data_IF_400959565493
#
_entry.id   IF_400959565493
#
_cell.length_a   1.000
_cell.length_b   1.000
_cell.length_c   1.000
_cell.angle_alpha   90.00
_cell.angle_beta   90.00
_cell.angle_gamma   90.00
#
_symmetry.space_group_name_H-M   'P 1'
#
loop_
_entity.id
_entity.type
_entity.pdbx_description
1 polymer ?
2 non-polymer ?
3 water ?
#
# COMPACT_ATOMS: atom_id res chain seq x y z
N UNK A 13 -12.85 -2.67 7.71
CA UNK A 13 -11.44 -2.61 8.22
C UNK A 13 -10.60 -3.82 7.81
N UNK A 14 -11.26 -4.90 7.44
CA UNK A 14 -10.61 -6.12 6.97
C UNK A 14 -10.35 -5.91 5.49
N UNK A 15 -10.84 -4.80 4.98
CA UNK A 15 -10.64 -4.47 3.57
C UNK A 15 -9.22 -3.98 3.39
N UNK A 16 -8.62 -3.45 4.45
CA UNK A 16 -7.27 -2.94 4.38
C UNK A 16 -6.19 -4.05 4.55
N UNK A 17 -6.59 -5.28 4.23
CA UNK A 17 -5.72 -6.47 4.30
C UNK A 17 -5.91 -7.35 3.06
N UNK A 18 -5.02 -8.33 2.90
CA UNK A 18 -5.09 -9.26 1.77
C UNK A 18 -5.24 -10.67 2.30
N UNK A 19 -6.46 -11.20 2.21
CA UNK A 19 -6.77 -12.54 2.68
C UNK A 19 -6.31 -13.67 1.75
N UNK A 20 -5.75 -14.71 2.36
CA UNK A 20 -5.25 -15.91 1.67
C UNK A 20 -5.92 -17.06 2.43
N UNK A 21 -7.09 -17.46 1.94
CA UNK A 21 -7.91 -18.51 2.54
C UNK A 21 -7.22 -19.81 2.93
N UNK A 22 -7.61 -20.35 4.08
CA UNK A 22 -7.07 -21.59 4.60
C UNK A 22 -5.55 -21.65 4.56
N UNK A 23 -4.90 -20.58 5.04
CA UNK A 23 -3.44 -20.51 5.07
C UNK A 23 -2.93 -19.95 6.39
N UNK A 24 -1.80 -20.50 6.83
CA UNK A 24 -1.15 -20.10 8.06
C UNK A 24 0.35 -19.98 7.85
N UNK A 25 0.99 -19.06 8.57
CA UNK A 25 2.42 -18.87 8.44
C UNK A 25 3.22 -19.65 9.49
N UNK A 26 4.31 -20.26 9.02
CA UNK A 26 5.21 -21.04 9.87
C UNK A 26 6.60 -20.48 9.57
N UNK A 27 7.53 -20.51 10.53
CA UNK A 27 8.85 -19.96 10.25
C UNK A 27 10.06 -20.90 10.31
N UNK A 28 10.62 -21.12 11.50
CA UNK A 28 11.80 -21.97 11.61
C UNK A 28 12.45 -22.03 12.99
N UNK A 29 12.91 -20.87 13.45
CA UNK A 29 13.63 -20.73 14.72
C UNK A 29 12.81 -20.76 16.02
N UNK A 30 13.51 -20.83 17.17
CA UNK A 30 12.92 -20.86 18.52
C UNK A 30 12.75 -19.43 19.09
N UNK A 31 13.63 -18.55 18.64
CA UNK A 31 13.66 -17.14 19.08
C UNK A 31 12.37 -16.37 18.84
N UNK A 32 11.40 -17.02 18.21
CA UNK A 32 10.12 -16.36 17.91
C UNK A 32 8.91 -16.81 18.71
N UNK A 33 8.27 -15.82 19.32
CA UNK A 33 7.05 -16.01 20.10
C UNK A 33 5.98 -15.36 19.20
N UNK A 34 4.72 -15.77 19.36
CA UNK A 34 3.66 -15.21 18.53
C UNK A 34 2.55 -14.65 19.40
N UNK A 35 2.35 -13.35 19.36
CA UNK A 35 1.31 -12.73 20.16
C UNK A 35 -0.07 -13.21 19.73
N UNK A 36 -0.83 -13.81 20.65
CA UNK A 36 -2.15 -14.30 20.31
C UNK A 36 -3.15 -13.83 21.34
N UNK A 37 -4.42 -13.93 20.98
CA UNK A 37 -5.51 -13.55 21.87
C UNK A 37 -6.85 -14.14 21.43
N UNK A 38 -7.63 -14.55 22.41
CA UNK A 38 -8.95 -15.12 22.20
C UNK A 38 -9.84 -13.95 21.78
N UNK A 39 -10.05 -13.86 20.48
CA UNK A 39 -10.84 -12.80 19.87
C UNK A 39 -12.24 -13.27 19.46
N UNK A 40 -13.12 -12.31 19.20
CA UNK A 40 -14.49 -12.60 18.80
C UNK A 40 -14.65 -12.88 17.29
N UNK A 41 -14.01 -12.07 16.46
CA UNK A 41 -14.08 -12.24 15.00
C UNK A 41 -12.73 -11.90 14.38
N UNK A 42 -12.59 -12.09 13.08
CA UNK A 42 -11.33 -11.79 12.41
C UNK A 42 -11.15 -10.28 12.30
N UNK A 43 -12.24 -9.55 12.47
CA UNK A 43 -12.23 -8.09 12.39
C UNK A 43 -11.52 -7.50 13.58
N UNK A 44 -11.74 -8.11 14.73
CA UNK A 44 -11.11 -7.66 15.95
C UNK A 44 -9.59 -7.80 15.82
N UNK A 45 -9.14 -8.87 15.19
CA UNK A 45 -7.72 -9.11 15.00
C UNK A 45 -7.17 -7.97 14.18
N UNK A 46 -7.86 -7.69 13.07
CA UNK A 46 -7.49 -6.65 12.11
C UNK A 46 -7.50 -5.23 12.62
N UNK A 47 -8.49 -4.89 13.44
CA UNK A 47 -8.57 -3.54 13.97
C UNK A 47 -7.57 -3.33 15.09
N UNK A 48 -6.71 -4.32 15.31
CA UNK A 48 -5.71 -4.18 16.35
C UNK A 48 -4.34 -4.30 15.72
N UNK A 49 -4.26 -4.95 14.57
CA UNK A 49 -3.00 -5.10 13.86
C UNK A 49 -2.76 -3.74 13.22
N UNK A 50 -3.83 -3.18 12.70
CA UNK A 50 -3.78 -1.89 12.05
C UNK A 50 -3.30 -0.83 13.04
N UNK A 51 -4.05 -0.65 14.13
CA UNK A 51 -3.67 0.34 15.12
C UNK A 51 -2.58 -0.09 16.07
N UNK A 52 -1.89 -1.18 15.76
CA UNK A 52 -0.79 -1.67 16.60
C UNK A 52 -1.01 -1.43 18.09
N UNK A 53 -2.14 -1.91 18.62
CA UNK A 53 -2.48 -1.72 20.04
C UNK A 53 -1.35 -1.96 21.05
N UNK A 54 -1.29 -3.17 21.60
CA UNK A 54 -0.27 -3.42 22.58
C UNK A 54 0.82 -4.32 22.03
N UNK A 55 1.48 -3.87 20.96
CA UNK A 55 2.53 -4.67 20.36
C UNK A 55 3.91 -4.09 20.67
N UNK A 56 4.92 -4.97 20.69
CA UNK A 56 6.29 -4.58 20.94
C UNK A 56 7.04 -4.87 19.64
N UNK A 57 6.26 -4.81 18.56
CA UNK A 57 6.73 -5.05 17.21
C UNK A 57 5.75 -4.41 16.26
N UNK A 58 6.05 -4.49 14.98
CA UNK A 58 5.20 -3.93 13.92
C UNK A 58 4.41 -5.07 13.27
N UNK A 59 3.10 -5.09 13.47
CA UNK A 59 2.27 -6.15 12.89
C UNK A 59 2.15 -6.01 11.37
N UNK A 60 2.63 -7.01 10.64
CA UNK A 60 2.59 -7.01 9.18
C UNK A 60 1.55 -7.99 8.64
N UNK A 61 1.13 -8.94 9.48
CA UNK A 61 0.13 -9.93 9.10
C UNK A 61 -0.40 -10.63 10.35
N UNK A 62 -1.54 -11.29 10.21
CA UNK A 62 -2.11 -12.04 11.32
C UNK A 62 -2.86 -13.25 10.77
N UNK A 63 -2.96 -14.29 11.59
CA UNK A 63 -3.65 -15.52 11.22
C UNK A 63 -4.81 -15.78 12.19
N UNK A 64 -5.99 -16.03 11.64
CA UNK A 64 -7.17 -16.27 12.46
C UNK A 64 -7.58 -17.74 12.51
N UNK A 65 -7.54 -18.33 13.71
CA UNK A 65 -7.94 -19.72 13.88
C UNK A 65 -9.47 -19.69 14.00
N UNK A 66 -10.15 -19.97 12.89
CA UNK A 66 -11.61 -19.97 12.87
C UNK A 66 -12.25 -20.90 13.91
N UNK A 67 -11.59 -22.01 14.22
CA UNK A 67 -12.11 -22.99 15.18
C UNK A 67 -11.92 -22.62 16.65
N UNK A 68 -10.85 -21.88 16.94
CA UNK A 68 -10.57 -21.47 18.31
C UNK A 68 -10.89 -20.00 18.45
N UNK A 69 -11.07 -19.33 17.32
CA UNK A 69 -11.37 -17.89 17.31
C UNK A 69 -10.22 -17.14 17.98
N UNK A 70 -8.99 -17.47 17.56
CA UNK A 70 -7.78 -16.85 18.10
C UNK A 70 -6.99 -16.19 16.99
N UNK A 71 -6.30 -15.10 17.33
CA UNK A 71 -5.47 -14.37 16.38
C UNK A 71 -4.01 -14.59 16.71
N UNK A 72 -3.17 -14.50 15.70
CA UNK A 72 -1.74 -14.65 15.88
C UNK A 72 -1.14 -13.50 15.09
N UNK A 73 -0.78 -12.46 15.81
CA UNK A 73 -0.19 -11.28 15.19
C UNK A 73 1.31 -11.45 14.95
N UNK A 74 1.68 -11.44 13.67
CA UNK A 74 3.07 -11.61 13.23
C UNK A 74 3.77 -10.30 12.86
N UNK A 75 5.11 -10.28 12.97
CA UNK A 75 5.97 -9.13 12.66
C UNK A 75 6.62 -9.40 11.28
N UNK A 76 5.90 -10.14 10.43
CA UNK A 76 6.37 -10.49 9.10
C UNK A 76 5.18 -11.09 8.34
N UNK A 77 5.33 -11.29 7.04
CA UNK A 77 4.26 -11.86 6.24
C UNK A 77 4.76 -13.08 5.48
N UNK A 78 3.94 -13.60 4.58
CA UNK A 78 4.31 -14.81 3.82
C UNK A 78 5.47 -14.54 2.89
N UNK A 79 5.91 -13.30 2.84
CA UNK A 79 7.02 -12.91 1.97
C UNK A 79 8.37 -12.77 2.64
N UNK A 80 8.43 -12.94 3.96
CA UNK A 80 9.70 -12.82 4.68
C UNK A 80 10.60 -14.04 4.46
N UNK A 81 11.86 -13.92 4.88
CA UNK A 81 12.83 -15.01 4.72
C UNK A 81 12.66 -16.04 5.82
N UNK A 82 12.77 -17.31 5.43
CA UNK A 82 12.62 -18.38 6.39
C UNK A 82 11.14 -18.66 6.63
N UNK A 83 10.30 -17.72 6.23
CA UNK A 83 8.85 -17.83 6.39
C UNK A 83 8.17 -18.71 5.36
N UNK A 84 7.56 -19.79 5.86
CA UNK A 84 6.83 -20.76 5.05
C UNK A 84 5.36 -20.52 5.35
N UNK A 85 4.47 -21.20 4.63
CA UNK A 85 3.03 -21.02 4.87
C UNK A 85 2.28 -22.34 4.85
N UNK A 86 1.81 -22.77 6.02
CA UNK A 86 1.08 -24.02 6.12
C UNK A 86 -0.37 -23.95 5.69
N UNK A 87 -1.01 -25.13 5.62
CA UNK A 87 -2.41 -25.22 5.22
C UNK A 87 -3.29 -25.69 6.37
N UNK A 88 -4.57 -25.34 6.29
CA UNK A 88 -5.54 -25.71 7.30
C UNK A 88 -6.85 -25.01 6.95
N UNK A 89 -7.94 -25.75 6.84
CA UNK A 89 -9.23 -25.14 6.49
C UNK A 89 -9.82 -24.26 7.60
N UNK A 90 -9.20 -24.26 8.77
CA UNK A 90 -9.70 -23.43 9.87
C UNK A 90 -8.89 -22.16 10.03
N UNK A 91 -7.83 -22.02 9.24
CA UNK A 91 -6.99 -20.83 9.31
C UNK A 91 -7.27 -19.86 8.17
N UNK A 92 -6.86 -18.61 8.40
CA UNK A 92 -7.03 -17.54 7.43
C UNK A 92 -5.88 -16.58 7.58
N UNK A 93 -5.08 -16.44 6.53
CA UNK A 93 -3.98 -15.49 6.57
C UNK A 93 -4.50 -14.14 6.08
N UNK A 94 -4.01 -13.07 6.69
CA UNK A 94 -4.39 -11.71 6.36
C UNK A 94 -3.13 -10.90 6.43
N UNK A 95 -2.75 -10.29 5.31
CA UNK A 95 -1.51 -9.51 5.27
C UNK A 95 -1.66 -8.01 5.02
N UNK A 96 -1.10 -7.21 5.91
CA UNK A 96 -1.17 -5.77 5.77
C UNK A 96 -0.60 -5.37 4.40
N UNK A 97 -1.42 -4.71 3.58
CA UNK A 97 -0.99 -4.28 2.26
C UNK A 97 0.19 -3.33 2.32
N UNK A 98 0.33 -2.65 3.45
CA UNK A 98 1.40 -1.70 3.66
C UNK A 98 2.74 -2.40 3.58
N UNK A 99 2.73 -3.72 3.75
CA UNK A 99 3.96 -4.50 3.73
C UNK A 99 4.15 -5.48 2.58
N UNK A 100 3.25 -5.43 1.62
CA UNK A 100 3.33 -6.27 0.44
C UNK A 100 3.79 -5.29 -0.64
N UNK A 101 5.00 -5.50 -1.14
CA UNK A 101 5.56 -4.63 -2.15
C UNK A 101 4.56 -4.30 -3.27
N UNK A 102 4.38 -3.00 -3.50
CA UNK A 102 3.45 -2.50 -4.50
C UNK A 102 4.09 -2.10 -5.80
N UNK A 103 5.42 -2.18 -5.87
CA UNK A 103 6.09 -1.82 -7.12
C UNK A 103 6.64 -3.10 -7.74
N UNK A 104 7.04 -2.99 -9.00
CA UNK A 104 7.57 -4.11 -9.75
C UNK A 104 9.10 -4.11 -9.80
N UNK A 105 9.67 -5.30 -9.85
CA UNK A 105 11.11 -5.47 -9.96
C UNK A 105 11.33 -6.23 -11.29
N UNK A 106 11.53 -5.47 -12.37
CA UNK A 106 11.75 -6.06 -13.70
C UNK A 106 10.49 -6.24 -14.52
N UNK A 107 10.19 -7.49 -14.88
CA UNK A 107 8.98 -7.79 -15.64
C UNK A 107 7.96 -8.16 -14.57
N UNK A 108 8.36 -7.97 -13.30
CA UNK A 108 7.50 -8.24 -12.17
C UNK A 108 6.89 -9.63 -12.16
N UNK A 109 7.74 -10.65 -12.26
CA UNK A 109 7.25 -12.02 -12.26
C UNK A 109 6.89 -12.51 -10.87
N UNK A 110 7.23 -11.73 -9.85
CA UNK A 110 6.95 -12.08 -8.45
C UNK A 110 5.98 -11.10 -7.75
N UNK A 111 5.20 -10.37 -8.54
CA UNK A 111 4.23 -9.39 -8.03
C UNK A 111 3.08 -10.00 -7.21
N UNK A 112 2.89 -9.54 -5.98
CA UNK A 112 1.81 -10.09 -5.14
C UNK A 112 0.81 -9.03 -4.67
N UNK A 113 0.80 -7.87 -5.32
CA UNK A 113 -0.11 -6.81 -4.93
C UNK A 113 -1.57 -7.00 -5.33
N UNK A 114 -2.45 -6.26 -4.66
CA UNK A 114 -3.90 -6.33 -4.89
C UNK A 114 -4.45 -5.49 -6.04
N UNK A 115 -3.59 -4.94 -6.90
CA UNK A 115 -4.09 -4.15 -8.03
C UNK A 115 -4.85 -5.06 -8.99
N UNK A 116 -5.99 -4.58 -9.47
CA UNK A 116 -6.81 -5.38 -10.37
C UNK A 116 -7.60 -4.54 -11.41
N UNK A 117 -6.95 -3.50 -11.93
CA UNK A 117 -7.52 -2.62 -12.95
C UNK A 117 -6.45 -2.56 -14.04
N UNK A 118 -6.84 -2.73 -15.30
CA UNK A 118 -5.87 -2.72 -16.39
C UNK A 118 -5.43 -1.29 -16.70
N UNK A 119 -4.22 -1.17 -17.22
CA UNK A 119 -3.63 0.12 -17.55
C UNK A 119 -4.63 1.18 -18.02
N UNK A 120 -5.71 0.74 -18.67
CA UNK A 120 -6.72 1.67 -19.17
C UNK A 120 -8.06 1.65 -18.43
N UNK A 121 -8.01 1.33 -17.14
CA UNK A 121 -9.22 1.36 -16.34
C UNK A 121 -10.23 0.24 -16.41
N UNK A 122 -9.92 -0.86 -17.10
CA UNK A 122 -10.87 -1.97 -17.16
C UNK A 122 -10.64 -2.92 -15.97
N UNK A 123 -11.71 -3.27 -15.26
CA UNK A 123 -11.59 -4.18 -14.12
C UNK A 123 -11.18 -5.57 -14.62
N UNK A 124 -10.44 -6.30 -13.80
CA UNK A 124 -9.97 -7.64 -14.16
C UNK A 124 -10.96 -8.76 -13.89
N UNK A 125 -10.78 -9.86 -14.60
CA UNK A 125 -11.59 -11.06 -14.52
C UNK A 125 -10.90 -12.07 -13.61
N UNK A 126 -11.64 -12.74 -12.71
CA UNK A 126 -11.06 -13.74 -11.79
C UNK A 126 -10.33 -14.88 -12.50
N UNK A 127 -9.15 -15.22 -12.02
CA UNK A 127 -8.36 -16.27 -12.63
C UNK A 127 -9.08 -17.61 -12.51
N UNK A 128 -9.98 -17.72 -11.53
CA UNK A 128 -10.75 -18.93 -11.30
C UNK A 128 -12.10 -18.86 -12.02
N UNK A 129 -12.19 -17.99 -13.04
CA UNK A 129 -13.42 -17.83 -13.80
C UNK A 129 -13.13 -17.94 -15.29
N UNK A 130 -14.07 -18.53 -16.04
CA UNK A 130 -13.90 -18.70 -17.48
C UNK A 130 -14.78 -17.76 -18.30
N UNK A 131 -15.17 -16.64 -17.71
CA UNK A 131 -16.01 -15.64 -18.38
C UNK A 131 -15.41 -14.26 -18.09
N UNK A 132 -15.39 -13.33 -19.08
CA UNK A 132 -15.85 -13.41 -20.46
C UNK A 132 -15.04 -14.32 -21.36
N UNK A 133 -13.77 -14.50 -21.01
CA UNK A 133 -12.87 -15.32 -21.83
C UNK A 133 -12.50 -16.64 -21.15
N UNK A 134 -12.10 -17.62 -21.96
CA UNK A 134 -11.69 -18.92 -21.45
C UNK A 134 -10.17 -18.97 -21.60
N UNK A 135 -9.48 -19.64 -20.69
CA UNK A 135 -8.03 -19.73 -20.73
C UNK A 135 -7.48 -20.98 -20.05
N UNK A 136 -6.15 -21.06 -19.96
CA UNK A 136 -5.47 -22.18 -19.33
C UNK A 136 -4.82 -21.73 -18.02
N UNK A 137 -4.77 -20.41 -17.83
CA UNK A 137 -4.17 -19.81 -16.64
C UNK A 137 -4.98 -20.03 -15.36
N UNK A 138 -4.94 -21.27 -14.86
CA UNK A 138 -5.66 -21.63 -13.64
C UNK A 138 -4.75 -21.60 -12.41
N UNK A 139 -5.35 -21.42 -11.22
CA UNK A 139 -4.57 -21.38 -9.98
C UNK A 139 -3.91 -22.75 -9.75
N UNK A 140 -4.58 -23.80 -10.21
CA UNK A 140 -4.10 -25.17 -10.07
C UNK A 140 -2.83 -25.44 -10.88
N UNK A 141 -2.60 -24.64 -11.92
CA UNK A 141 -1.40 -24.79 -12.73
C UNK A 141 -0.30 -23.96 -12.09
N UNK A 142 -0.27 -22.68 -12.46
CA UNK A 142 0.71 -21.73 -11.94
C UNK A 142 0.61 -21.59 -10.43
N UNK A 143 1.00 -22.64 -9.71
CA UNK A 143 0.95 -22.60 -8.27
C UNK A 143 2.18 -21.84 -7.79
N UNK A 144 1.98 -20.90 -6.86
CA UNK A 144 3.10 -20.12 -6.38
C UNK A 144 3.14 -18.77 -7.07
N UNK A 145 2.48 -18.67 -8.21
CA UNK A 145 2.44 -17.41 -8.94
C UNK A 145 1.28 -16.56 -8.42
N UNK A 146 0.63 -17.07 -7.37
CA UNK A 146 -0.48 -16.39 -6.70
C UNK A 146 -1.56 -15.84 -7.62
N UNK A 147 -2.23 -16.71 -8.37
CA UNK A 147 -3.30 -16.26 -9.27
C UNK A 147 -4.62 -16.18 -8.48
N UNK A 148 -4.62 -15.37 -7.41
CA UNK A 148 -5.78 -15.17 -6.55
C UNK A 148 -6.74 -14.20 -7.22
N UNK A 149 -7.97 -14.16 -6.70
CA UNK A 149 -9.02 -13.26 -7.17
C UNK A 149 -8.82 -12.83 -8.62
N UNK A 150 -8.80 -11.52 -8.84
CA UNK A 150 -8.61 -10.96 -10.15
C UNK A 150 -7.44 -9.98 -10.09
N UNK A 151 -6.42 -10.35 -9.32
CA UNK A 151 -5.22 -9.53 -9.17
C UNK A 151 -4.42 -9.50 -10.45
N UNK A 152 -3.63 -8.45 -10.61
CA UNK A 152 -2.77 -8.33 -11.77
C UNK A 152 -1.56 -9.21 -11.50
N UNK A 153 -1.38 -10.24 -12.32
CA UNK A 153 -0.26 -11.15 -12.16
C UNK A 153 0.46 -11.42 -13.48
N UNK A 154 1.64 -12.03 -13.38
CA UNK A 154 2.44 -12.39 -14.54
C UNK A 154 2.99 -13.80 -14.33
N UNK A 155 2.19 -14.82 -14.68
CA UNK A 155 2.52 -16.25 -14.55
C UNK A 155 3.74 -16.69 -15.36
N UNK A 156 3.72 -16.40 -16.65
CA UNK A 156 4.80 -16.77 -17.56
C UNK A 156 6.04 -15.87 -17.52
N UNK A 157 6.02 -14.86 -16.67
CA UNK A 157 7.16 -13.95 -16.58
C UNK A 157 7.41 -13.13 -17.85
N UNK A 158 6.35 -12.92 -18.63
CA UNK A 158 6.43 -12.16 -19.89
C UNK A 158 7.04 -10.77 -19.73
N UNK A 159 7.36 -10.17 -20.87
CA UNK A 159 7.98 -8.85 -20.94
C UNK A 159 7.06 -7.73 -20.46
N UNK A 160 5.83 -7.73 -20.95
CA UNK A 160 4.88 -6.70 -20.58
C UNK A 160 4.78 -6.38 -19.10
N UNK A 161 4.92 -7.40 -18.25
CA UNK A 161 4.83 -7.18 -16.82
C UNK A 161 3.46 -7.65 -16.37
N UNK A 162 3.03 -7.34 -15.13
CA UNK A 162 1.73 -7.77 -14.64
C UNK A 162 0.61 -7.41 -15.61
N UNK A 163 -0.29 -8.35 -15.79
CA UNK A 163 -1.44 -8.18 -16.67
C UNK A 163 -2.58 -9.00 -16.07
N UNK A 164 -3.70 -9.08 -16.79
CA UNK A 164 -4.83 -9.85 -16.30
C UNK A 164 -5.86 -10.00 -17.42
N UNK A 165 -6.83 -10.88 -17.21
CA UNK A 165 -7.87 -11.05 -18.21
C UNK A 165 -8.99 -10.06 -17.90
N UNK A 166 -9.17 -9.14 -18.84
CA UNK A 166 -10.18 -8.09 -18.75
C UNK A 166 -11.61 -8.65 -18.67
N UNK A 167 -12.47 -7.93 -17.95
CA UNK A 167 -13.87 -8.35 -17.82
C UNK A 167 -14.67 -7.79 -18.98
N UNK A 168 -13.97 -7.06 -19.86
CA UNK A 168 -14.60 -6.50 -21.06
C UNK A 168 -14.51 -7.56 -22.14
N UNK A 169 -15.64 -8.08 -22.61
CA UNK A 169 -15.64 -9.11 -23.65
C UNK A 169 -14.84 -8.72 -24.89
N UNK A 170 -14.64 -7.42 -25.07
CA UNK A 170 -13.91 -6.91 -26.23
C UNK A 170 -12.40 -6.93 -26.04
N UNK A 171 -11.96 -7.24 -24.81
CA UNK A 171 -10.53 -7.29 -24.52
C UNK A 171 -10.16 -8.53 -23.72
N UNK A 172 -9.38 -9.39 -24.36
CA UNK A 172 -8.91 -10.64 -23.77
C UNK A 172 -8.16 -10.33 -22.49
N UNK A 173 -7.02 -9.69 -22.64
CA UNK A 173 -6.20 -9.34 -21.50
C UNK A 173 -5.62 -7.97 -21.76
N UNK A 174 -4.74 -7.52 -20.88
CA UNK A 174 -4.09 -6.23 -21.00
C UNK A 174 -3.17 -5.98 -19.81
N UNK A 175 -2.09 -5.24 -20.05
CA UNK A 175 -1.11 -4.91 -19.02
C UNK A 175 -1.73 -4.00 -17.96
N UNK A 176 -1.17 -4.06 -16.75
CA UNK A 176 -1.65 -3.21 -15.66
C UNK A 176 -0.61 -2.14 -15.44
N UNK A 177 -1.06 -0.91 -15.17
CA UNK A 177 -0.17 0.23 -14.94
C UNK A 177 0.37 0.20 -13.50
N UNK A 178 1.37 -0.64 -13.27
CA UNK A 178 2.00 -0.78 -11.96
C UNK A 178 3.44 -0.29 -12.00
N UNK A 179 3.78 0.65 -11.11
CA UNK A 179 5.10 1.29 -10.97
C UNK A 179 6.32 0.38 -10.77
N UNK A 180 7.44 0.79 -11.35
CA UNK A 180 8.71 0.08 -11.19
C UNK A 180 9.22 0.61 -9.86
N UNK A 181 10.05 -0.15 -9.18
CA UNK A 181 10.59 0.33 -7.90
C UNK A 181 11.65 1.38 -8.18
N UNK A 182 12.38 1.18 -9.27
CA UNK A 182 13.41 2.11 -9.74
C UNK A 182 12.72 2.86 -10.89
N UNK A 183 11.44 3.18 -10.64
CA UNK A 183 10.51 3.88 -11.54
C UNK A 183 10.99 4.56 -12.83
N UNK A 184 10.53 5.81 -12.99
CA UNK A 184 10.86 6.67 -14.13
C UNK A 184 11.21 8.07 -13.62
N UNK B 13 -13.41 6.07 3.81
CA UNK B 13 -12.87 5.76 2.44
C UNK B 13 -11.75 6.71 1.99
N UNK B 14 -11.70 7.88 2.62
CA UNK B 14 -10.67 8.87 2.37
C UNK B 14 -9.46 8.47 3.21
N UNK B 15 -9.64 7.44 4.02
CA UNK B 15 -8.57 6.95 4.86
C UNK B 15 -7.60 6.14 4.00
N UNK B 16 -8.11 5.62 2.89
CA UNK B 16 -7.28 4.82 2.00
C UNK B 16 -6.48 5.70 1.00
N UNK B 17 -6.23 6.94 1.40
CA UNK B 17 -5.46 7.92 0.61
C UNK B 17 -4.48 8.67 1.50
N UNK B 18 -3.58 9.44 0.89
CA UNK B 18 -2.60 10.23 1.62
C UNK B 18 -2.79 11.70 1.25
N UNK B 19 -3.39 12.46 2.15
CA UNK B 19 -3.66 13.87 1.94
C UNK B 19 -2.45 14.78 2.12
N UNK B 20 -2.29 15.72 1.17
CA UNK B 20 -1.23 16.74 1.16
C UNK B 20 -1.98 18.07 1.04
N UNK B 21 -2.30 18.67 2.19
CA UNK B 21 -3.04 19.92 2.30
C UNK B 21 -2.58 21.09 1.43
N UNK B 22 -3.56 21.79 0.84
CA UNK B 22 -3.31 22.94 -0.01
C UNK B 22 -2.28 22.67 -1.10
N UNK B 23 -2.42 21.54 -1.79
CA UNK B 23 -1.51 21.16 -2.87
C UNK B 23 -2.25 20.63 -4.09
N UNK B 24 -1.72 20.97 -5.26
CA UNK B 24 -2.28 20.56 -6.54
C UNK B 24 -1.16 20.11 -7.48
N UNK B 25 -1.47 19.16 -8.34
CA UNK B 25 -0.48 18.66 -9.27
C UNK B 25 -0.55 19.35 -10.62
N UNK B 26 0.62 19.65 -11.15
CA UNK B 26 0.78 20.29 -12.46
C UNK B 26 1.79 19.42 -13.21
N UNK B 27 1.71 19.35 -14.54
CA UNK B 27 2.65 18.50 -15.25
C UNK B 27 3.59 19.17 -16.26
N UNK B 28 3.14 19.37 -17.50
CA UNK B 28 4.02 19.97 -18.52
C UNK B 28 3.45 20.04 -19.95
N UNK B 29 3.16 18.86 -20.51
CA UNK B 29 2.67 18.69 -21.88
C UNK B 29 1.19 19.00 -22.16
N UNK B 30 0.82 19.06 -23.46
CA UNK B 30 -0.54 19.33 -23.94
C UNK B 30 -1.35 18.05 -24.08
N UNK B 31 -0.65 16.95 -24.33
CA UNK B 31 -1.23 15.61 -24.53
C UNK B 31 -2.08 15.11 -23.36
N UNK B 32 -2.12 15.88 -22.26
CA UNK B 32 -2.88 15.48 -21.08
C UNK B 32 -4.15 16.26 -20.78
N UNK B 33 -5.23 15.49 -20.64
CA UNK B 33 -6.55 16.00 -20.30
C UNK B 33 -6.73 15.52 -18.86
N UNK B 34 -7.57 16.20 -18.09
CA UNK B 34 -7.80 15.82 -16.70
C UNK B 34 -9.26 15.59 -16.44
N UNK B 35 -9.65 14.35 -16.15
CA UNK B 35 -11.05 14.05 -15.89
C UNK B 35 -11.51 14.77 -14.63
N UNK B 36 -12.54 15.61 -14.78
CA UNK B 36 -13.07 16.33 -13.63
C UNK B 36 -14.58 16.19 -13.56
N UNK B 37 -15.13 16.53 -12.40
CA UNK B 37 -16.56 16.49 -12.17
C UNK B 37 -16.99 17.28 -10.95
N UNK B 38 -18.14 17.93 -11.09
CA UNK B 38 -18.72 18.74 -10.02
C UNK B 38 -19.23 17.76 -8.99
N UNK B 39 -18.44 17.58 -7.94
CA UNK B 39 -18.74 16.65 -6.87
C UNK B 39 -19.26 17.35 -5.60
N UNK B 40 -19.86 16.57 -4.69
CA UNK B 40 -20.40 17.12 -3.46
C UNK B 40 -19.36 17.29 -2.35
N UNK B 41 -18.51 16.28 -2.17
CA UNK B 41 -17.46 16.33 -1.14
C UNK B 41 -16.18 15.66 -1.67
N UNK B 42 -15.10 15.70 -0.89
CA UNK B 42 -13.85 15.06 -1.31
C UNK B 42 -13.97 13.53 -1.25
N UNK B 43 -14.98 13.05 -0.50
CA UNK B 43 -15.25 11.62 -0.32
C UNK B 43 -15.78 11.03 -1.60
N UNK B 44 -16.60 11.80 -2.28
CA UNK B 44 -17.18 11.35 -3.53
C UNK B 44 -16.08 11.15 -4.55
N UNK B 45 -15.09 12.04 -4.54
CA UNK B 45 -13.98 11.94 -5.47
C UNK B 45 -13.24 10.62 -5.22
N UNK B 46 -12.96 10.39 -3.94
CA UNK B 46 -12.24 9.22 -3.43
C UNK B 46 -12.93 7.89 -3.66
N UNK B 47 -14.24 7.84 -3.46
CA UNK B 47 -14.97 6.59 -3.65
C UNK B 47 -15.18 6.29 -5.11
N UNK B 48 -14.56 7.07 -5.97
CA UNK B 48 -14.68 6.84 -7.40
C UNK B 48 -13.31 6.60 -7.99
N UNK B 49 -12.29 7.12 -7.33
CA UNK B 49 -10.92 6.92 -7.78
C UNK B 49 -10.58 5.49 -7.38
N UNK B 50 -11.01 5.13 -6.19
CA UNK B 50 -10.80 3.80 -5.67
C UNK B 50 -11.42 2.76 -6.59
N UNK B 51 -12.74 2.84 -6.76
CA UNK B 51 -13.43 1.89 -7.62
C UNK B 51 -13.33 2.17 -9.11
N UNK B 52 -12.41 3.06 -9.50
CA UNK B 52 -12.18 3.39 -10.90
C UNK B 52 -13.46 3.35 -11.73
N UNK B 53 -14.49 4.10 -11.32
CA UNK B 53 -15.78 4.12 -12.02
C UNK B 53 -15.75 4.21 -13.55
N UNK B 54 -15.82 5.41 -14.09
CA UNK B 54 -15.81 5.57 -15.52
C UNK B 54 -14.51 6.16 -16.01
N UNK B 55 -13.41 5.48 -15.75
CA UNK B 55 -12.11 5.96 -16.18
C UNK B 55 -11.55 5.12 -17.33
N UNK B 56 -10.74 5.75 -18.15
CA UNK B 56 -10.09 5.10 -19.28
C UNK B 56 -8.61 5.10 -18.97
N UNK B 57 -8.34 5.11 -17.66
CA UNK B 57 -7.00 5.13 -17.12
C UNK B 57 -7.08 4.62 -15.69
N UNK B 58 -5.93 4.51 -15.03
CA UNK B 58 -5.84 4.04 -13.65
C UNK B 58 -5.63 5.25 -12.73
N UNK B 59 -6.64 5.58 -11.93
CA UNK B 59 -6.55 6.73 -11.03
C UNK B 59 -5.55 6.48 -9.89
N UNK B 60 -4.50 7.29 -9.84
CA UNK B 60 -3.47 7.17 -8.82
C UNK B 60 -3.55 8.28 -7.79
N UNK B 61 -4.21 9.38 -8.13
CA UNK B 61 -4.37 10.51 -7.22
C UNK B 61 -5.48 11.41 -7.74
N UNK B 62 -5.99 12.28 -6.88
CA UNK B 62 -7.00 13.23 -7.30
C UNK B 62 -6.85 14.51 -6.50
N UNK B 63 -7.29 15.63 -7.07
CA UNK B 63 -7.21 16.94 -6.43
C UNK B 63 -8.61 17.52 -6.28
N UNK B 64 -8.94 17.96 -5.07
CA UNK B 64 -10.26 18.52 -4.79
C UNK B 64 -10.24 20.04 -4.65
N UNK B 65 -10.93 20.73 -5.55
CA UNK B 65 -11.03 22.20 -5.51
C UNK B 65 -12.11 22.51 -4.47
N UNK B 66 -11.70 22.82 -3.25
CA UNK B 66 -12.64 23.11 -2.18
C UNK B 66 -13.62 24.24 -2.50
N UNK B 67 -13.17 25.21 -3.31
CA UNK B 67 -14.00 26.37 -3.67
C UNK B 67 -15.01 26.12 -4.78
N UNK B 68 -14.68 25.20 -5.67
CA UNK B 68 -15.58 24.88 -6.78
C UNK B 68 -16.22 23.53 -6.51
N UNK B 69 -15.67 22.80 -5.54
CA UNK B 69 -16.15 21.47 -5.20
C UNK B 69 -16.05 20.56 -6.43
N UNK B 70 -14.88 20.59 -7.06
CA UNK B 70 -14.60 19.78 -8.26
C UNK B 70 -13.42 18.86 -8.01
N UNK B 71 -13.46 17.69 -8.63
CA UNK B 71 -12.37 16.71 -8.51
C UNK B 71 -11.62 16.66 -9.83
N UNK B 72 -10.34 16.31 -9.74
CA UNK B 72 -9.51 16.15 -10.91
C UNK B 72 -8.77 14.83 -10.71
N UNK B 73 -9.28 13.79 -11.35
CA UNK B 73 -8.70 12.47 -11.25
C UNK B 73 -7.52 12.30 -12.21
N UNK B 74 -6.34 12.07 -11.61
CA UNK B 74 -5.08 11.90 -12.32
C UNK B 74 -4.62 10.45 -12.46
N UNK B 75 -3.84 10.16 -13.51
CA UNK B 75 -3.30 8.84 -13.83
C UNK B 75 -1.82 8.81 -13.39
N UNK B 76 -1.52 9.62 -12.38
CA UNK B 76 -0.18 9.73 -11.83
C UNK B 76 -0.27 10.50 -10.49
N UNK B 77 0.82 10.52 -9.74
CA UNK B 77 0.83 11.23 -8.46
C UNK B 77 1.97 12.24 -8.42
N UNK B 78 2.18 12.84 -7.25
CA UNK B 78 3.23 13.84 -7.11
C UNK B 78 4.60 13.25 -7.32
N UNK B 79 4.64 11.93 -7.49
CA UNK B 79 5.91 11.24 -7.66
C UNK B 79 6.29 10.87 -9.10
N UNK B 80 5.41 11.16 -10.05
CA UNK B 80 5.70 10.85 -11.44
C UNK B 80 6.70 11.84 -12.05
N UNK B 81 7.21 11.49 -13.24
CA UNK B 81 8.18 12.33 -13.94
C UNK B 81 7.50 13.48 -14.67
N UNK B 82 8.12 14.65 -14.59
CA UNK B 82 7.55 15.83 -15.22
C UNK B 82 6.49 16.43 -14.33
N UNK B 83 6.01 15.65 -13.37
CA UNK B 83 4.97 16.08 -12.44
C UNK B 83 5.47 16.98 -11.32
N UNK B 84 4.94 18.20 -11.31
CA UNK B 84 5.26 19.22 -10.33
C UNK B 84 4.03 19.32 -9.44
N UNK B 85 4.12 20.10 -8.37
CA UNK B 85 2.97 20.26 -7.47
C UNK B 85 2.77 21.71 -7.03
N UNK B 86 1.70 22.33 -7.52
CA UNK B 86 1.42 23.71 -7.18
C UNK B 86 0.78 23.91 -5.82
N UNK B 87 0.66 25.17 -5.41
CA UNK B 87 0.06 25.53 -4.14
C UNK B 87 -1.25 26.28 -4.32
N UNK B 88 -2.10 26.22 -3.30
CA UNK B 88 -3.38 26.89 -3.31
C UNK B 88 -4.14 26.43 -2.08
N UNK B 89 -4.62 27.37 -1.28
CA UNK B 89 -5.34 27.02 -0.05
C UNK B 89 -6.72 26.39 -0.28
N UNK B 90 -7.17 26.37 -1.53
CA UNK B 90 -8.46 25.78 -1.84
C UNK B 90 -8.31 24.38 -2.41
N UNK B 91 -7.07 23.96 -2.65
CA UNK B 91 -6.83 22.63 -3.21
C UNK B 91 -6.41 21.63 -2.14
N UNK B 92 -6.58 20.36 -2.48
CA UNK B 92 -6.22 19.25 -1.59
C UNK B 92 -5.78 18.08 -2.44
N UNK B 93 -4.53 17.67 -2.27
CA UNK B 93 -4.05 16.53 -3.02
C UNK B 93 -4.30 15.30 -2.17
N UNK B 94 -4.67 14.20 -2.84
CA UNK B 94 -4.97 12.92 -2.23
C UNK B 94 -4.37 11.88 -3.14
N UNK B 95 -3.43 11.10 -2.61
CA UNK B 95 -2.75 10.07 -3.40
C UNK B 95 -3.00 8.63 -2.96
N UNK B 96 -3.44 7.80 -3.91
CA UNK B 96 -3.70 6.40 -3.64
C UNK B 96 -2.42 5.76 -3.09
N UNK B 97 -2.50 5.22 -1.88
CA UNK B 97 -1.34 4.59 -1.25
C UNK B 97 -0.82 3.42 -2.08
N UNK B 98 -1.71 2.83 -2.86
CA UNK B 98 -1.36 1.69 -3.70
C UNK B 98 -0.27 2.09 -4.69
N UNK B 99 -0.12 3.39 -4.91
CA UNK B 99 0.86 3.88 -5.86
C UNK B 99 2.03 4.70 -5.31
N UNK B 100 2.12 4.73 -3.99
CA UNK B 100 3.20 5.42 -3.32
C UNK B 100 4.08 4.28 -2.85
N UNK B 101 5.28 4.19 -3.41
CA UNK B 101 6.22 3.12 -3.04
C UNK B 101 6.29 2.90 -1.53
N UNK B 102 6.08 1.64 -1.13
CA UNK B 102 6.07 1.27 0.27
C UNK B 102 7.35 0.62 0.73
N UNK B 103 8.28 0.41 -0.19
CA UNK B 103 9.55 -0.18 0.20
C UNK B 103 10.66 0.87 0.09
N UNK B 104 11.80 0.56 0.70
CA UNK B 104 12.94 1.45 0.72
C UNK B 104 13.96 1.12 -0.36
N UNK B 105 14.64 2.15 -0.84
CA UNK B 105 15.70 2.00 -1.83
C UNK B 105 16.96 2.57 -1.16
N UNK B 106 17.72 1.69 -0.50
CA UNK B 106 18.95 2.10 0.17
C UNK B 106 18.74 2.48 1.64
N UNK B 107 19.08 3.72 1.98
CA UNK B 107 18.91 4.22 3.34
C UNK B 107 17.54 4.89 3.33
N UNK B 108 16.85 4.71 2.21
CA UNK B 108 15.52 5.27 2.04
C UNK B 108 15.41 6.73 2.36
N UNK B 109 16.26 7.54 1.72
CA UNK B 109 16.24 8.97 1.94
C UNK B 109 15.09 9.67 1.21
N UNK B 110 14.40 8.93 0.34
CA UNK B 110 13.28 9.46 -0.44
C UNK B 110 11.94 8.79 -0.12
N UNK B 111 11.85 8.15 1.04
CA UNK B 111 10.64 7.46 1.48
C UNK B 111 9.44 8.36 1.71
N UNK B 112 8.31 8.08 1.06
CA UNK B 112 7.10 8.91 1.20
C UNK B 112 5.87 8.13 1.71
N UNK B 113 6.09 6.96 2.28
CA UNK B 113 4.98 6.16 2.77
C UNK B 113 4.36 6.61 4.09
N UNK B 114 3.15 6.13 4.35
CA UNK B 114 2.39 6.49 5.53
C UNK B 114 2.68 5.69 6.80
N UNK B 115 3.76 4.91 6.81
CA UNK B 115 4.09 4.12 8.01
C UNK B 115 4.47 5.07 9.15
N UNK B 116 3.96 4.81 10.35
CA UNK B 116 4.25 5.67 11.47
C UNK B 116 4.31 4.94 12.81
N UNK B 117 4.91 3.76 12.80
CA UNK B 117 5.08 2.92 13.99
C UNK B 117 6.56 2.54 13.98
N UNK B 118 7.24 2.65 15.11
CA UNK B 118 8.67 2.32 15.14
C UNK B 118 8.88 0.81 15.17
N UNK B 119 10.03 0.39 14.64
CA UNK B 119 10.39 -1.02 14.56
C UNK B 119 9.84 -1.89 15.70
N UNK B 120 9.70 -1.30 16.88
CA UNK B 120 9.20 -2.03 18.05
C UNK B 120 7.79 -1.65 18.51
N UNK B 121 6.95 -1.25 17.57
CA UNK B 121 5.58 -0.93 17.91
C UNK B 121 5.21 0.37 18.59
N UNK B 122 6.15 1.31 18.74
CA UNK B 122 5.80 2.58 19.37
C UNK B 122 5.30 3.56 18.31
N UNK B 123 4.16 4.19 18.56
CA UNK B 123 3.59 5.17 17.62
C UNK B 123 4.53 6.38 17.53
N UNK B 124 4.56 7.04 16.37
CA UNK B 124 5.42 8.19 16.15
C UNK B 124 4.82 9.53 16.57
N UNK B 125 5.71 10.47 16.83
CA UNK B 125 5.39 11.84 17.25
C UNK B 125 5.40 12.77 16.03
N UNK B 126 4.38 13.64 15.92
CA UNK B 126 4.30 14.57 14.78
C UNK B 126 5.53 15.46 14.61
N UNK B 127 6.02 15.58 13.38
CA UNK B 127 7.20 16.40 13.13
C UNK B 127 6.93 17.85 13.46
N UNK B 128 5.65 18.24 13.41
CA UNK B 128 5.25 19.61 13.73
C UNK B 128 4.88 19.75 15.21
N UNK B 129 5.37 18.82 16.03
CA UNK B 129 5.10 18.85 17.46
C UNK B 129 6.39 18.75 18.27
N UNK B 130 6.46 19.45 19.40
CA UNK B 130 7.65 19.45 20.24
C UNK B 130 7.46 18.65 21.54
N UNK B 131 6.54 17.70 21.52
CA UNK B 131 6.28 16.85 22.68
C UNK B 131 6.15 15.40 22.17
N UNK B 132 6.69 14.41 22.91
CA UNK B 132 7.40 14.45 24.19
C UNK B 132 8.79 15.07 24.11
N UNK B 133 9.41 15.02 22.94
CA UNK B 133 10.76 15.55 22.77
C UNK B 133 10.78 16.80 21.92
N UNK B 134 11.83 17.60 22.09
CA UNK B 134 12.00 18.82 21.32
C UNK B 134 13.13 18.53 20.32
N UNK B 135 13.05 19.12 19.13
CA UNK B 135 14.06 18.90 18.10
C UNK B 135 14.17 20.07 17.12
N UNK B 136 15.01 19.88 16.09
CA UNK B 136 15.23 20.89 15.07
C UNK B 136 14.60 20.44 13.74
N UNK B 137 14.24 19.16 13.68
CA UNK B 137 13.64 18.56 12.49
C UNK B 137 12.23 19.07 12.17
N UNK B 138 12.15 20.32 11.71
CA UNK B 138 10.88 20.93 11.36
C UNK B 138 10.56 20.82 9.87
N UNK B 139 9.26 20.90 9.52
CA UNK B 139 8.86 20.83 8.11
C UNK B 139 9.41 22.03 7.35
N UNK B 140 9.53 23.15 8.06
CA UNK B 140 10.03 24.39 7.48
C UNK B 140 11.50 24.30 7.08
N UNK B 141 12.25 23.37 7.69
CA UNK B 141 13.65 23.19 7.37
C UNK B 141 13.73 22.21 6.22
N UNK B 142 13.77 20.93 6.55
CA UNK B 142 13.83 19.86 5.58
C UNK B 142 12.63 19.88 4.63
N UNK B 143 12.58 20.89 3.77
CA UNK B 143 11.48 21.00 2.82
C UNK B 143 11.76 20.04 1.68
N UNK B 144 10.76 19.26 1.29
CA UNK B 144 10.96 18.30 0.21
C UNK B 144 11.21 16.91 0.78
N UNK B 145 11.58 16.83 2.05
CA UNK B 145 11.82 15.55 2.68
C UNK B 145 10.51 15.01 3.22
N UNK B 146 9.44 15.75 2.95
CA UNK B 146 8.09 15.39 3.36
C UNK B 146 7.92 14.99 4.82
N UNK B 147 8.21 15.91 5.75
CA UNK B 147 8.06 15.62 7.18
C UNK B 147 6.61 15.90 7.61
N UNK B 148 5.67 15.23 6.95
CA UNK B 148 4.24 15.37 7.23
C UNK B 148 3.88 14.54 8.46
N UNK B 149 2.70 14.81 9.00
CA UNK B 149 2.18 14.10 10.15
C UNK B 149 3.28 13.52 11.04
N UNK B 150 3.17 12.22 11.31
CA UNK B 150 4.14 11.50 12.12
C UNK B 150 4.64 10.31 11.30
N UNK B 151 4.82 10.53 10.02
CA UNK B 151 5.30 9.49 9.12
C UNK B 151 6.76 9.18 9.42
N UNK B 152 7.18 7.97 9.06
CA UNK B 152 8.55 7.57 9.25
C UNK B 152 9.34 8.18 8.09
N UNK B 153 10.28 9.06 8.42
CA UNK B 153 11.09 9.72 7.41
C UNK B 153 12.57 9.70 7.74
N UNK B 154 13.40 10.07 6.77
CA UNK B 154 14.84 10.13 6.93
C UNK B 154 15.34 11.41 6.28
N UNK B 155 15.27 12.53 7.00
CA UNK B 155 15.70 13.86 6.53
C UNK B 155 17.17 13.96 6.15
N UNK B 156 18.04 13.56 7.07
CA UNK B 156 19.50 13.62 6.89
C UNK B 156 20.08 12.48 6.03
N UNK B 157 19.23 11.56 5.56
CA UNK B 157 19.73 10.46 4.77
C UNK B 157 20.64 9.51 5.52
N UNK B 158 20.45 9.42 6.84
CA UNK B 158 21.26 8.55 7.70
C UNK B 158 21.26 7.09 7.28
N UNK B 159 22.18 6.33 7.86
CA UNK B 159 22.35 4.91 7.59
C UNK B 159 21.15 4.06 8.03
N UNK B 160 20.70 4.30 9.27
CA UNK B 160 19.58 3.55 9.81
C UNK B 160 18.38 3.39 8.89
N UNK B 161 18.07 4.41 8.10
CA UNK B 161 16.92 4.33 7.23
C UNK B 161 15.81 5.14 7.87
N UNK B 162 14.56 5.04 7.38
CA UNK B 162 13.45 5.81 7.95
C UNK B 162 13.36 5.59 9.44
N UNK B 163 13.10 6.68 10.15
CA UNK B 163 12.95 6.67 11.60
C UNK B 163 11.94 7.76 11.94
N UNK B 164 11.74 8.00 13.23
CA UNK B 164 10.81 9.05 13.66
C UNK B 164 10.98 9.31 15.15
N UNK B 165 10.39 10.39 15.64
CA UNK B 165 10.46 10.68 17.06
C UNK B 165 9.31 9.98 17.75
N UNK B 166 9.68 9.05 18.63
CA UNK B 166 8.74 8.25 19.39
C UNK B 166 7.86 9.09 20.33
N UNK B 167 6.61 8.66 20.52
CA UNK B 167 5.69 9.36 21.40
C UNK B 167 5.89 8.88 22.83
N UNK B 168 6.83 7.95 22.99
CA UNK B 168 7.17 7.41 24.31
C UNK B 168 8.26 8.33 24.88
N UNK B 169 7.95 9.02 25.98
CA UNK B 169 8.94 9.92 26.59
C UNK B 169 10.27 9.24 26.87
N UNK B 170 10.26 7.92 26.98
CA UNK B 170 11.48 7.18 27.29
C UNK B 170 12.32 6.88 26.05
N UNK B 171 11.79 7.20 24.89
CA UNK B 171 12.51 6.96 23.64
C UNK B 171 12.44 8.18 22.70
N UNK B 172 13.60 8.81 22.49
CA UNK B 172 13.74 9.98 21.64
C UNK B 172 13.24 9.64 20.24
N UNK B 173 13.98 8.76 19.57
CA UNK B 173 13.61 8.35 18.24
C UNK B 173 13.89 6.86 18.12
N UNK B 174 13.70 6.32 16.92
CA UNK B 174 13.93 4.90 16.66
C UNK B 174 13.63 4.59 15.21
N UNK B 175 14.34 3.61 14.65
CA UNK B 175 14.15 3.22 13.27
C UNK B 175 12.79 2.55 13.09
N UNK B 176 12.28 2.60 11.85
CA UNK B 176 11.01 1.98 11.52
C UNK B 176 11.30 0.73 10.70
N UNK B 177 10.56 -0.33 10.97
CA UNK B 177 10.72 -1.61 10.27
C UNK B 177 10.04 -1.57 8.90
N UNK B 178 10.71 -0.94 7.94
CA UNK B 178 10.19 -0.80 6.58
C UNK B 178 11.06 -1.61 5.62
N UNK B 179 10.42 -2.49 4.83
CA UNK B 179 11.04 -3.37 3.84
C UNK B 179 11.87 -2.75 2.73
N UNK B 180 12.94 -3.46 2.34
CA UNK B 180 13.80 -3.04 1.25
C UNK B 180 13.06 -3.53 0.01
N UNK B 181 13.26 -2.89 -1.13
CA UNK B 181 12.58 -3.33 -2.34
C UNK B 181 13.26 -4.60 -2.82
N UNK B 182 14.57 -4.66 -2.62
CA UNK B 182 15.39 -5.83 -2.95
C UNK B 182 15.62 -6.53 -1.61
N UNK B 183 14.55 -6.54 -0.81
CA UNK B 183 14.43 -7.10 0.54
C UNK B 183 15.53 -7.99 1.14
N UNK B 184 15.09 -9.13 1.68
CA UNK B 184 15.95 -10.14 2.30
C UNK B 184 15.51 -11.55 1.82
X LIG C 1 0.75 -11.89 24.53
X LIG C 1 0.03 -12.64 23.49
X LIG C 1 0.48 -12.47 25.86
X LIG C 1 2.19 -11.92 24.24
X LIG C 1 0.27 -10.49 24.55
X LIG D 1 -14.25 14.57 -18.88
X LIG D 1 -13.60 13.34 -19.35
X LIG D 1 -15.37 14.23 -17.98
X LIG D 1 -13.26 15.40 -18.15
X LIG D 1 -14.73 15.33 -20.03
X LIG E 1 -19.17 18.56 -14.78
X LIG E 1 -18.93 19.74 -13.93
X LIG E 1 -20.35 18.79 -15.63
X LIG E 1 -17.99 18.33 -15.61
X LIG E 1 -19.43 17.37 -13.95
#
# INVERSE_FOLDING_TARGET
>A
GSYAEGQKKRRNTLHEFKKSAKTTLTKEDPLLKIKTKKVNSADECANRCIRNRGFTFTCKAFVFDKSRKRCYWYPFNSMSSGVKKGFGHEFDLYENKDYIRNCIIGKGGSYKGTVSITKSGIKCQPWNSMIPHEHSFLPSSYRGKDLQENYCRNPRGEEGGPWCFTSNPEVRYEVCDIPQCSEV
>B
GSYAEGQKKRRNTLHEFKKSAKTTLTKEDPLLKIKTKKVNSADECANRCIRNRGFTFTCKAFVFDKSRKRCYWYPFNSMSSGVKKGFGHEFDLYENKDYIRNCIIGKGGSYKGTVSITKSGIKCQPWNSMIPHEHSFLPSSYRGKDLQENYCRNPRGEEGGPWCFTSNPEVRYEVCDIPQCSEV
>C hetero
1 SO4 S O1 O2 O3 O4
>D hetero
1 SO4 S O1 O2 O3 O4
>E hetero
1 SO4 S O1 O2 O3 O4
#
